data_IF_527680977744
#
_entry.id   IF_527680977744
#
_cell.length_a   1.000
_cell.length_b   1.000
_cell.length_c   1.000
_cell.angle_alpha   90.00
_cell.angle_beta   90.00
_cell.angle_gamma   90.00
#
_symmetry.space_group_name_H-M   'P 1'
#
loop_
_entity.id
_entity.type
_entity.pdbx_description
1 polymer ?
#
# COMPACT_ATOMS: atom_id res chain seq x y z
N UNK A 1 -58.84 0.91 -6.82
CA UNK A 1 -59.21 1.01 -8.69
C UNK A 1 -58.39 2.22 -8.64
N UNK A 2 -58.29 1.53 -10.49
CA UNK A 2 -57.06 2.36 -11.35
C UNK A 2 -57.25 3.60 -11.07
N UNK A 3 -55.63 4.14 -11.96
CA UNK A 3 -55.62 5.45 -12.62
C UNK A 3 -54.02 5.71 -12.28
N UNK A 4 -53.06 5.99 -13.00
CA UNK A 4 -52.08 5.77 -14.22
C UNK A 4 -51.06 5.86 -14.58
N UNK A 5 -50.45 5.16 -14.99
CA UNK A 5 -49.07 4.83 -15.09
C UNK A 5 -48.60 6.48 -16.53
N UNK A 6 -47.57 7.22 -16.08
CA UNK A 6 -46.98 8.45 -16.88
C UNK A 6 -45.98 7.72 -17.07
N UNK A 7 -45.79 7.30 -17.94
CA UNK A 7 -44.49 6.85 -19.04
C UNK A 7 -44.26 8.53 -19.40
N UNK A 8 -42.99 9.08 -19.11
CA UNK A 8 -42.26 9.66 -20.27
C UNK A 8 -40.46 9.21 -20.64
N UNK A 9 -40.89 9.13 -21.66
CA UNK A 9 -39.63 8.74 -22.74
C UNK A 9 -39.21 10.17 -22.94
N UNK A 10 -38.03 10.88 -23.10
CA UNK A 10 -37.79 11.20 -23.85
C UNK A 10 -35.97 11.15 -23.57
N UNK A 11 -35.52 11.09 -24.40
CA UNK A 11 -33.66 10.47 -24.78
C UNK A 11 -32.88 12.18 -24.92
N UNK A 12 -32.44 12.87 -24.48
CA UNK A 12 -31.46 14.14 -24.38
C UNK A 12 -29.87 13.68 -24.19
N UNK A 13 -29.57 13.93 -25.25
CA UNK A 13 -28.01 14.27 -26.02
C UNK A 13 -26.79 13.79 -24.99
N UNK A 14 -26.22 12.40 -25.68
CA UNK A 14 -24.92 12.41 -25.19
C UNK A 14 -24.12 13.47 -25.90
N UNK A 15 -23.73 14.16 -24.84
CA UNK A 15 -22.62 15.14 -25.62
C UNK A 15 -21.05 14.35 -24.80
N UNK A 16 -20.41 13.40 -26.17
CA UNK A 16 -19.12 13.31 -25.95
C UNK A 16 -18.26 15.23 -26.08
N UNK A 17 -18.09 15.46 -25.09
CA UNK A 17 -16.82 16.90 -25.18
C UNK A 17 -15.38 15.65 -25.26
N UNK A 18 -15.06 14.83 -26.09
CA UNK A 18 -13.58 14.57 -26.48
C UNK A 18 -12.48 16.06 -26.80
N UNK A 19 -12.18 16.54 -25.95
CA UNK A 19 -11.18 17.30 -26.39
C UNK A 19 -10.08 17.73 -24.73
N UNK A 20 -8.99 17.23 -24.99
CA UNK A 20 -8.07 17.62 -23.79
C UNK A 20 -7.16 16.10 -23.17
N UNK A 21 -6.62 15.18 -23.96
CA UNK A 21 -5.26 14.51 -23.89
C UNK A 21 -4.29 15.77 -23.19
N UNK A 22 -4.38 17.18 -22.71
CA UNK A 22 -3.20 17.26 -22.37
C UNK A 22 -2.24 16.04 -21.40
N UNK A 23 -1.16 15.45 -22.55
CA UNK A 23 -0.19 14.71 -21.61
C UNK A 23 0.68 15.91 -20.43
N UNK A 24 -0.32 15.93 -19.41
CA UNK A 24 0.66 16.13 -18.22
C UNK A 24 1.93 15.29 -18.33
N UNK A 25 2.81 15.25 -18.24
CA UNK A 25 3.89 14.54 -18.08
C UNK A 25 4.19 14.64 -17.02
N UNK A 26 3.07 13.84 -15.95
CA UNK A 26 3.34 13.60 -14.71
C UNK A 26 5.09 13.05 -14.08
N UNK A 27 5.65 14.06 -13.92
CA UNK A 27 6.72 13.65 -13.71
C UNK A 27 6.51 12.83 -12.57
N UNK A 28 7.12 11.60 -12.91
CA UNK A 28 7.55 10.25 -12.21
C UNK A 28 7.52 10.57 -10.67
N UNK A 29 6.71 9.74 -9.76
CA UNK A 29 6.37 10.16 -8.48
C UNK A 29 8.15 9.89 -7.64
N UNK A 30 8.56 11.02 -6.93
CA UNK A 30 10.04 10.56 -6.94
C UNK A 30 10.04 9.50 -5.64
N UNK A 31 10.81 8.55 -5.88
CA UNK A 31 10.87 7.16 -5.04
C UNK A 31 10.77 7.28 -3.59
N UNK A 32 9.45 6.73 -2.91
CA UNK A 32 9.45 6.53 -1.45
C UNK A 32 10.86 6.63 -1.09
N UNK A 33 10.88 7.17 0.56
CA UNK A 33 12.35 7.72 1.27
C UNK A 33 12.63 6.22 1.41
N UNK A 34 11.66 5.57 2.39
CA UNK A 34 11.70 3.84 2.34
C UNK A 34 12.49 3.17 1.64
N UNK A 35 12.35 2.98 0.18
CA UNK A 35 12.77 2.43 -0.75
C UNK A 35 14.32 2.20 -0.96
N UNK A 36 14.46 3.51 -0.70
CA UNK A 36 15.96 4.25 -1.14
C UNK A 36 17.09 4.01 0.35
N UNK A 37 16.47 4.55 1.01
CA UNK A 37 17.06 4.46 2.73
C UNK A 37 18.19 3.25 2.78
N UNK A 38 18.98 3.58 3.29
CA UNK A 38 19.83 2.24 3.90
C UNK A 38 19.61 1.58 5.35
N UNK A 39 19.34 0.28 5.87
CA UNK A 39 18.72 0.10 6.34
C UNK A 39 19.87 -0.47 7.67
N UNK A 40 19.67 -0.21 8.94
CA UNK A 40 20.43 -1.02 10.04
C UNK A 40 20.07 -2.51 10.21
N UNK A 41 21.69 -3.16 10.37
CA UNK A 41 21.78 -4.43 10.18
C UNK A 41 20.86 -5.28 10.66
N UNK A 42 20.10 -4.74 11.82
CA UNK A 42 19.33 -5.54 12.24
C UNK A 42 17.95 -5.36 11.73
N UNK A 43 17.37 -4.78 10.56
CA UNK A 43 16.65 -4.45 10.21
C UNK A 43 16.15 -4.95 8.63
N UNK A 44 15.72 -5.80 8.13
CA UNK A 44 15.27 -6.38 6.84
C UNK A 44 13.76 -5.95 6.55
N UNK A 45 13.29 -5.65 5.12
CA UNK A 45 12.40 -5.39 4.51
C UNK A 45 11.54 -6.46 4.71
N UNK A 46 11.70 -7.77 4.71
CA UNK A 46 11.09 -8.94 5.10
C UNK A 46 10.90 -9.01 6.14
N UNK A 47 11.66 -9.10 7.23
CA UNK A 47 11.34 -8.92 8.86
C UNK A 47 10.26 -8.01 9.42
N UNK A 48 10.27 -6.87 8.49
CA UNK A 48 9.35 -5.74 8.88
C UNK A 48 7.79 -6.31 8.70
N UNK A 49 7.61 -6.91 7.29
CA UNK A 49 6.42 -7.72 6.88
C UNK A 49 5.72 -8.74 7.90
N UNK A 50 7.03 -9.37 8.12
CA UNK A 50 6.70 -10.73 9.31
C UNK A 50 6.34 -9.83 10.55
N UNK A 51 7.17 -8.79 11.00
CA UNK A 51 6.11 -8.45 12.18
C UNK A 51 4.71 -7.64 11.91
N UNK A 52 4.71 -6.78 11.47
CA UNK A 52 3.38 -6.63 10.49
C UNK A 52 2.20 -7.63 11.14
N UNK A 53 2.64 -8.88 10.24
CA UNK A 53 1.50 -10.06 10.48
C UNK A 53 1.48 -10.57 11.60
N UNK A 54 2.48 -11.15 12.70
CA UNK A 54 2.51 -11.35 13.95
C UNK A 54 2.00 -10.11 15.09
N UNK A 55 1.96 -8.72 14.91
CA UNK A 55 1.11 -7.56 15.37
C UNK A 55 -0.19 -7.80 15.42
N UNK A 56 -0.91 -8.34 13.51
CA UNK A 56 -2.21 -8.37 13.82
C UNK A 56 -2.57 -9.93 14.08
N UNK A 57 -2.12 -10.95 14.17
CA UNK A 57 -2.06 -11.85 14.78
C UNK A 57 -2.15 -11.88 16.67
N UNK A 58 -1.42 -10.66 17.09
CA UNK A 58 -1.23 -10.66 18.81
C UNK A 58 -0.24 -11.48 19.26
N UNK A 59 0.75 -12.05 18.14
CA UNK A 59 2.19 -12.93 18.52
C UNK A 59 3.07 -12.83 18.60
N UNK A 60 3.38 -11.15 18.66
CA UNK A 60 4.57 -10.43 18.27
C UNK A 60 5.82 -11.07 19.26
N UNK A 61 5.41 -11.16 20.65
CA UNK A 61 6.10 -11.56 21.79
C UNK A 61 6.67 -12.56 21.62
N UNK A 62 6.21 -13.79 20.85
CA UNK A 62 6.25 -15.00 20.53
C UNK A 62 7.07 -15.04 19.43
N UNK A 63 7.17 -14.05 18.38
CA UNK A 63 7.98 -13.98 17.10
C UNK A 63 9.45 -13.35 17.30
N UNK A 64 9.69 -12.31 18.19
CA UNK A 64 10.31 -11.85 19.20
C UNK A 64 11.18 -13.06 19.65
N UNK A 65 10.77 -13.63 20.99
CA UNK A 65 11.06 -14.82 21.24
C UNK A 65 11.82 -15.65 20.68
N UNK A 66 11.37 -16.01 19.69
CA UNK A 66 11.93 -17.24 18.83
C UNK A 66 12.72 -17.25 18.03
N UNK A 67 13.06 -15.40 17.68
CA UNK A 67 14.14 -14.72 16.87
C UNK A 67 14.17 -14.57 15.33
N UNK A 68 12.32 -14.35 15.35
CA UNK A 68 11.77 -14.69 13.65
C UNK A 68 11.77 -13.67 13.43
N UNK A 69 11.67 -12.29 13.64
CA UNK A 69 11.88 -10.81 14.15
C UNK A 69 12.52 -10.50 14.94
N UNK A 70 13.29 -9.13 14.93
CA UNK A 70 13.95 -8.36 15.43
C UNK A 70 13.15 -7.24 16.31
N UNK A 71 13.97 -6.72 17.70
CA UNK A 71 12.33 -5.70 18.17
C UNK A 71 12.78 -4.64 17.26
N UNK A 72 13.85 -4.01 16.56
CA UNK A 72 13.65 -3.18 15.67
C UNK A 72 12.97 -3.49 14.18
N UNK A 73 12.93 -4.20 13.76
CA UNK A 73 11.75 -4.73 12.74
C UNK A 73 10.61 -4.71 13.44
N UNK A 74 9.71 -5.05 14.61
CA UNK A 74 8.75 -4.48 15.26
C UNK A 74 8.71 -2.73 15.16
N UNK A 75 9.56 -2.03 16.07
CA UNK A 75 9.02 -0.61 15.84
C UNK A 75 8.84 -0.30 14.63
N UNK A 76 9.64 -1.03 13.72
CA UNK A 76 9.52 -0.03 11.80
C UNK A 76 8.27 -0.81 11.60
N UNK A 77 7.46 -1.85 11.72
CA UNK A 77 6.56 -2.17 11.29
C UNK A 77 5.20 -1.58 11.79
N UNK A 78 5.22 -1.19 13.44
CA UNK A 78 4.59 -0.39 13.58
C UNK A 78 4.36 0.91 13.07
N UNK A 79 5.31 1.35 13.30
CA UNK A 79 6.06 2.73 11.88
C UNK A 79 5.08 2.79 10.97
N UNK A 80 5.31 2.26 9.89
CA UNK A 80 4.81 1.77 8.82
C UNK A 80 3.50 1.46 8.36
N UNK A 81 2.91 0.80 9.73
CA UNK A 81 0.97 1.21 10.04
C UNK A 81 0.60 2.42 10.19
N UNK A 82 1.37 2.81 10.96
CA UNK A 82 0.97 4.26 11.35
C UNK A 82 0.68 4.97 10.18
N UNK A 83 1.85 4.75 9.22
CA UNK A 83 2.00 5.93 8.24
C UNK A 83 1.36 5.41 6.54
N UNK A 84 0.52 4.23 6.73
CA UNK A 84 -0.35 3.77 5.68
C UNK A 84 1.14 3.09 4.73
N UNK A 85 2.31 2.92 5.25
CA UNK A 85 3.78 3.06 4.25
C UNK A 85 3.61 1.00 4.13
N UNK A 86 2.61 0.01 4.51
CA UNK A 86 3.57 -1.32 4.34
C UNK A 86 3.21 -1.72 3.01
N UNK A 87 2.92 -1.34 2.07
CA UNK A 87 3.41 -1.80 -0.04
C UNK A 87 4.35 -1.09 -0.02
N UNK A 88 4.95 0.21 0.85
CA UNK A 88 6.24 0.20 0.36
C UNK A 88 7.20 -0.73 0.94
N UNK A 89 7.08 -1.29 1.90
CA UNK A 89 7.91 -2.48 2.42
C UNK A 89 7.69 -3.54 1.68
N UNK A 90 6.38 -3.97 1.09
CA UNK A 90 6.74 -4.93 0.36
C UNK A 90 6.94 -4.59 -1.10
N UNK A 91 7.11 -3.73 -1.64
CA UNK A 91 8.15 -3.54 -2.69
C UNK A 91 9.43 -3.52 -2.47
N UNK A 92 10.11 -2.83 -1.80
CA UNK A 92 11.25 -3.00 -1.11
C UNK A 92 11.66 -4.25 -1.02
N UNK A 93 11.24 -5.14 0.13
CA UNK A 93 11.36 -6.84 -0.05
C UNK A 93 11.41 -7.56 -1.39
N UNK A 94 10.53 -7.30 -2.49
CA UNK A 94 10.77 -7.24 -3.87
C UNK A 94 11.81 -6.99 -3.88
N UNK A 95 12.42 -6.13 -4.10
CA UNK A 95 13.66 -5.54 -4.94
C UNK A 95 14.81 -6.39 -4.08
N UNK A 96 14.85 -6.24 -2.55
CA UNK A 96 15.73 -7.08 -1.82
C UNK A 96 16.33 -8.61 -2.34
N UNK A 97 15.09 -9.73 -2.58
CA UNK A 97 14.97 -10.90 -3.07
C UNK A 97 14.97 -10.76 -4.15
N UNK A 98 15.22 -10.01 -5.16
CA UNK A 98 15.87 -9.77 -6.60
C UNK A 98 17.09 -9.37 -7.01
N UNK A 99 17.78 -9.29 -5.85
CA UNK A 99 19.15 -8.87 -5.66
C UNK A 99 20.21 -9.89 -4.82
N UNK A 100 19.43 -10.41 -4.22
CA UNK A 100 19.92 -11.75 -3.64
C UNK A 100 20.45 -12.94 -4.95
#
# INVERSE_FOLDING_TARGET
MMRARASFAAPIALLVALAGCASATEAAPSPHPTLERELPSDLTARGVLIAAVLLSEGDVERGVADGLVTPAEVDEAIRAIERDELDVWVQRSERELADD
#
